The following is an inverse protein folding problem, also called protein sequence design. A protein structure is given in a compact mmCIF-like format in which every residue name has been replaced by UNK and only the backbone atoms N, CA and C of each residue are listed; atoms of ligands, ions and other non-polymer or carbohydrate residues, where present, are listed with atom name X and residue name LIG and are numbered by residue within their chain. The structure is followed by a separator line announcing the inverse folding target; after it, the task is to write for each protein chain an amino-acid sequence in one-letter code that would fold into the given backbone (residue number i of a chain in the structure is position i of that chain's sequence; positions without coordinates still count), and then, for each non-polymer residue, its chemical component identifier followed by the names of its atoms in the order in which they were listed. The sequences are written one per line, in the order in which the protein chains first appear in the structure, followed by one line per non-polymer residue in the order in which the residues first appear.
data_IF_699821884686
#
_entry.id   IF_699821884686
#
_cell.length_a   1.000
_cell.length_b   1.000
_cell.length_c   1.000
_cell.angle_alpha   90.00
_cell.angle_beta   90.00
_cell.angle_gamma   90.00
#
_symmetry.space_group_name_H-M   'P 1'
#
loop_
_entity.id
_entity.type
_entity.pdbx_description
1 polymer ?
#
# COMPACT_ATOMS: atom_id res chain seq x y z
N UNK A 1 13.51 -11.78 64.98
CA UNK A 1 12.95 -10.44 65.21
C UNK A 1 13.52 -9.95 63.48
N UNK A 2 12.24 -9.85 62.52
CA UNK A 2 12.69 -9.88 61.48
C UNK A 2 13.12 -9.43 60.67
N UNK A 3 13.75 -10.17 59.72
CA UNK A 3 14.26 -9.40 57.96
C UNK A 3 13.38 -9.26 57.47
N UNK A 4 13.49 -7.77 57.15
CA UNK A 4 12.68 -6.42 56.42
C UNK A 4 13.43 -6.97 55.02
N UNK A 5 12.11 -7.31 54.46
CA UNK A 5 12.16 -7.70 52.75
C UNK A 5 12.50 -5.86 52.04
N UNK A 6 13.24 -6.41 50.64
CA UNK A 6 13.05 -5.28 49.93
C UNK A 6 12.80 -6.09 48.56
N UNK A 7 11.94 -6.95 48.09
CA UNK A 7 11.46 -7.79 47.05
C UNK A 7 11.70 -6.55 45.69
N UNK A 8 12.60 -6.11 44.76
CA UNK A 8 12.90 -5.38 43.84
C UNK A 8 12.07 -6.64 42.56
N UNK A 9 10.81 -6.44 42.23
CA UNK A 9 9.96 -6.85 41.30
C UNK A 9 10.44 -6.32 39.78
N UNK A 10 11.36 -7.59 39.29
CA UNK A 10 11.86 -7.54 38.23
C UNK A 10 10.86 -7.65 36.95
N UNK A 11 9.62 -6.54 36.61
CA UNK A 11 9.01 -6.96 35.69
C UNK A 11 9.79 -7.30 34.35
N UNK A 12 9.68 -8.80 34.09
CA UNK A 12 10.23 -9.62 32.66
C UNK A 12 8.73 -9.29 31.63
N UNK A 13 9.12 -8.05 31.29
CA UNK A 13 7.85 -8.10 29.72
C UNK A 13 8.18 -8.88 29.08
N UNK A 14 7.75 -10.32 29.02
CA UNK A 14 7.78 -11.02 27.81
C UNK A 14 6.80 -10.89 27.24
N UNK A 15 7.98 -9.71 25.87
CA UNK A 15 7.57 -9.78 24.81
C UNK A 15 6.96 -10.92 24.05
N UNK A 16 5.10 -10.51 23.73
CA UNK A 16 4.64 -12.13 23.58
C UNK A 16 5.25 -12.25 22.15
N UNK A 17 5.80 -13.60 21.43
CA UNK A 17 6.19 -14.04 19.94
C UNK A 17 4.99 -13.68 19.44
N UNK A 18 4.78 -12.72 18.50
CA UNK A 18 3.70 -13.00 17.53
C UNK A 18 3.91 -14.37 16.60
N UNK A 19 3.05 -14.94 16.96
CA UNK A 19 2.41 -16.34 16.31
C UNK A 19 3.19 -16.13 14.75
N UNK A 20 3.98 -16.47 14.67
CA UNK A 20 4.64 -16.74 13.36
C UNK A 20 3.88 -17.85 12.10
N UNK A 21 2.79 -18.14 12.87
CA UNK A 21 2.37 -19.56 12.32
C UNK A 21 0.83 -18.82 11.29
N UNK A 22 0.60 -17.63 10.93
CA UNK A 22 -0.45 -17.30 9.97
C UNK A 22 0.46 -16.23 9.23
N UNK A 23 1.71 -16.61 8.54
CA UNK A 23 1.57 -15.86 7.21
C UNK A 23 1.57 -16.82 5.97
N UNK A 24 -0.24 -16.85 5.95
CA UNK A 24 0.02 -17.15 4.72
C UNK A 24 0.39 -16.21 3.79
N UNK A 25 1.77 -16.27 3.15
CA UNK A 25 1.95 -15.15 2.05
C UNK A 25 1.12 -15.45 0.89
N UNK A 26 -0.04 -14.59 0.74
CA UNK A 26 -0.85 -14.68 -0.85
C UNK A 26 0.24 -14.69 -1.63
N UNK A 27 0.04 -15.89 -2.25
CA UNK A 27 0.63 -16.18 -3.46
C UNK A 27 0.58 -15.12 -4.42
N UNK A 28 -0.50 -14.51 -4.44
CA UNK A 28 -1.55 -13.51 -5.17
C UNK A 28 -2.08 -12.40 -4.71
N UNK A 29 -1.78 -10.97 -5.06
CA UNK A 29 -2.06 -9.78 -4.90
C UNK A 29 -3.28 -9.97 -5.96
N UNK A 30 -4.35 -8.79 -5.21
CA UNK A 30 -5.38 -8.28 -6.42
C UNK A 30 -5.66 -7.21 -6.24
N UNK A 31 -5.61 -6.30 -7.48
CA UNK A 31 -5.44 -4.74 -8.27
C UNK A 31 -6.33 -4.66 -8.86
N UNK A 32 -6.51 -3.10 -8.88
CA UNK A 32 -7.87 -2.45 -9.53
C UNK A 32 -7.35 -1.77 -10.65
N UNK A 33 -7.98 -1.90 -11.47
CA UNK A 33 -7.04 -1.14 -13.00
C UNK A 33 -8.25 -0.33 -13.46
N UNK A 34 -7.61 1.12 -14.09
CA UNK A 34 -8.50 1.71 -14.30
C UNK A 34 -8.76 1.20 -15.79
N UNK A 35 -9.90 0.72 -16.70
CA UNK A 35 -9.87 0.36 -18.15
C UNK A 35 -10.50 1.02 -18.91
N UNK A 36 -11.54 2.25 -18.76
CA UNK A 36 -12.19 3.06 -19.26
C UNK A 36 -12.62 4.61 -18.69
N UNK A 37 -12.29 5.46 -19.74
CA UNK A 37 -13.21 6.87 -19.25
C UNK A 37 -14.65 6.88 -19.24
N UNK A 38 -15.35 7.58 -18.47
CA UNK A 38 -17.05 7.42 -18.11
C UNK A 38 -17.31 8.93 -19.30
N UNK A 39 -16.65 9.55 -19.61
CA UNK A 39 -16.30 11.12 -20.18
C UNK A 39 -16.37 12.09 -19.30
N UNK A 40 -16.50 13.14 -19.95
CA UNK A 40 -15.82 14.02 -18.90
C UNK A 40 -17.00 14.60 -17.83
N UNK A 41 -18.59 14.40 -18.38
CA UNK A 41 -19.67 14.95 -17.99
C UNK A 41 -20.44 14.08 -17.59
N UNK A 42 -20.02 12.48 -17.53
CA UNK A 42 -20.84 11.34 -16.97
C UNK A 42 -20.50 10.87 -15.40
N UNK A 43 -21.26 10.18 -14.99
CA UNK A 43 -20.83 9.53 -13.65
C UNK A 43 -20.22 8.40 -14.23
N UNK A 44 -19.24 8.24 -13.02
CA UNK A 44 -18.41 7.14 -13.18
C UNK A 44 -19.29 5.68 -13.15
N UNK A 45 -18.78 4.73 -14.08
CA UNK A 45 -19.52 3.09 -13.61
C UNK A 45 -18.59 2.60 -13.20
N UNK A 46 -19.63 1.03 -12.64
CA UNK A 46 -18.15 -0.14 -12.13
C UNK A 46 -17.49 -0.61 -13.04
N UNK A 47 -17.69 -0.26 -14.26
CA UNK A 47 -16.88 -0.96 -15.85
C UNK A 47 -16.06 -0.07 -16.08
N UNK A 48 -15.52 1.32 -15.63
CA UNK A 48 -14.96 2.02 -15.46
C UNK A 48 -13.10 1.21 -14.44
N UNK A 49 -13.73 0.13 -13.94
CA UNK A 49 -12.57 -0.08 -13.08
C UNK A 49 -12.66 -1.94 -13.75
N UNK A 50 -11.16 -2.42 -13.20
CA UNK A 50 -11.21 -4.04 -13.54
C UNK A 50 -10.29 -4.53 -12.16
N UNK A 51 -10.60 -5.60 -11.97
CA UNK A 51 -9.79 -6.51 -10.99
C UNK A 51 -9.22 -7.51 -11.28
N UNK A 52 -7.88 -7.63 -11.40
CA UNK A 52 -6.91 -8.66 -11.88
C UNK A 52 -6.80 -8.87 -10.49
N UNK A 53 -5.50 -10.55 -10.84
CA UNK A 53 -4.64 -11.15 -9.66
C UNK A 53 -3.88 -11.29 -10.48
N UNK A 54 -2.37 -10.54 -9.89
CA UNK A 54 -1.07 -10.62 -10.35
C UNK A 54 -0.17 -11.63 -9.43
N UNK A 55 1.12 -11.90 -9.11
CA UNK A 55 2.15 -12.79 -7.91
C UNK A 55 1.94 -11.47 -7.07
N UNK A 56 2.21 -11.86 -5.29
CA UNK A 56 2.21 -10.94 -4.61
C UNK A 56 3.62 -10.66 -4.42
N UNK A 57 4.09 -9.16 -4.38
CA UNK A 57 5.11 -8.82 -4.21
C UNK A 57 6.24 -9.81 -3.06
N UNK A 58 7.44 -9.61 -3.02
CA UNK A 58 7.88 -10.57 -2.33
C UNK A 58 9.53 -9.84 -2.17
N UNK A 59 10.55 -9.77 -1.47
CA UNK A 59 11.51 -9.37 -0.63
C UNK A 59 12.81 -8.91 -1.98
N UNK A 60 12.68 -10.21 -2.79
CA UNK A 60 13.28 -9.56 -4.29
C UNK A 60 12.79 -8.29 -4.68
N UNK A 61 11.50 -7.97 -5.01
CA UNK A 61 10.89 -6.28 -5.03
C UNK A 61 11.25 -5.64 -4.36
N UNK A 62 11.53 -5.35 -3.38
CA UNK A 62 12.45 -4.05 -2.69
C UNK A 62 13.05 -3.56 -2.71
N UNK A 63 13.09 -2.65 -3.37
CA UNK A 63 14.30 -1.40 -3.90
C UNK A 63 14.93 -0.85 -2.47
N UNK A 64 16.07 -0.02 -3.05
CA UNK A 64 16.69 0.30 -1.88
C UNK A 64 15.88 1.93 -1.81
N UNK A 65 15.82 2.09 -0.14
CA UNK A 65 14.88 2.91 0.73
C UNK A 65 13.22 2.55 0.22
N UNK A 66 13.02 1.65 -0.04
CA UNK A 66 11.43 1.03 -0.18
C UNK A 66 11.07 -0.22 0.73
N UNK A 67 10.20 -0.37 0.50
CA UNK A 67 9.34 -1.05 1.11
C UNK A 67 7.78 -1.48 0.87
N UNK A 68 7.61 -2.90 0.82
CA UNK A 68 5.95 -3.34 0.62
C UNK A 68 4.86 -2.88 1.99
N UNK A 69 4.03 -2.89 1.45
CA UNK A 69 2.66 -2.44 2.54
C UNK A 69 1.57 -3.07 1.97
N UNK A 70 1.02 -4.03 3.24
CA UNK A 70 -0.53 -4.42 2.80
C UNK A 70 -1.22 -3.74 3.24
N UNK A 71 -2.22 -3.52 1.98
CA UNK A 71 -3.11 -1.95 2.33
C UNK A 71 -4.06 -2.85 3.36
N UNK A 72 -4.54 -2.09 4.58
CA UNK A 72 -5.58 -2.02 4.89
C UNK A 72 -7.06 -1.44 4.84
N UNK A 73 -6.98 -0.23 3.91
CA UNK A 73 -7.76 0.54 3.98
C UNK A 73 -7.58 1.49 2.83
N UNK A 74 -8.14 1.83 1.82
CA UNK A 74 -8.30 2.92 0.71
C UNK A 74 -9.32 4.18 1.02
N UNK A 75 -9.16 5.41 1.16
CA UNK A 75 -10.31 6.16 0.69
C UNK A 75 -10.44 5.91 -0.58
N UNK A 76 -12.23 6.51 -1.16
CA UNK A 76 -12.22 7.22 -2.02
C UNK A 76 -13.04 8.41 -1.56
N UNK A 77 -12.78 9.36 -2.70
CA UNK A 77 -12.80 10.95 -2.69
C UNK A 77 -13.27 11.09 -3.23
N UNK A 78 -14.48 12.34 -3.64
CA UNK A 78 -14.85 13.01 -5.03
C UNK A 78 -13.85 13.73 -6.05
N UNK A 79 -12.79 13.90 -4.84
CA UNK A 79 -11.17 14.53 -5.69
C UNK A 79 -10.91 13.85 -6.95
N UNK A 80 -10.89 12.04 -6.66
CA UNK A 80 -10.97 11.14 -7.79
C UNK A 80 -11.50 11.41 -9.11
N UNK A 81 -12.89 11.83 -9.02
CA UNK A 81 -13.69 11.55 -10.13
C UNK A 81 -13.19 12.57 -11.11
N UNK A 82 -11.86 13.60 -10.85
CA UNK A 82 -11.48 14.61 -12.06
C UNK A 82 -10.19 13.73 -13.05
N UNK A 83 -9.88 12.92 -12.39
CA UNK A 83 -8.26 11.89 -12.77
C UNK A 83 -9.06 10.68 -13.47
N UNK A 84 -10.96 10.69 -13.65
CA UNK A 84 -10.74 9.95 -14.71
C UNK A 84 -10.98 10.30 -16.04
N UNK A 85 -11.19 11.66 -16.11
CA UNK A 85 -11.01 12.60 -17.52
C UNK A 85 -9.83 12.47 -17.91
N UNK A 86 -9.43 13.12 -19.51
CA UNK A 86 -8.06 13.17 -19.68
C UNK A 86 -7.19 14.35 -19.01
N UNK A 87 -8.10 14.87 -18.69
CA UNK A 87 -7.04 16.29 -17.86
C UNK A 87 -7.98 16.47 -16.24
N UNK A 88 -7.50 16.64 -15.63
CA UNK A 88 -7.93 16.36 -14.19
C UNK A 88 -8.25 18.62 -13.99
N UNK A 89 -7.77 19.10 -14.68
CA UNK A 89 -7.95 20.41 -14.36
C UNK A 89 -7.38 21.36 -13.36
N UNK A 90 -6.60 20.29 -12.57
CA UNK A 90 -5.71 20.71 -11.74
C UNK A 90 -4.15 20.37 -12.29
N UNK A 91 -2.94 21.17 -11.68
CA UNK A 91 -1.71 20.57 -11.56
C UNK A 91 -1.52 19.61 -10.45
N UNK A 92 -1.48 19.63 -9.42
CA UNK A 92 -1.65 18.46 -7.99
C UNK A 92 -1.64 17.08 -8.15
N UNK A 93 -2.93 16.78 -9.29
CA UNK A 93 -3.18 15.49 -9.53
C UNK A 93 -3.47 15.09 -10.85
N UNK A 94 -2.41 14.13 -10.77
CA UNK A 94 -2.35 13.61 -12.50
C UNK A 94 -3.62 12.59 -13.12
N UNK A 95 -4.34 12.72 -14.24
CA UNK A 95 -4.78 11.75 -14.66
C UNK A 95 -4.59 10.26 -14.73
N UNK A 96 -5.94 9.21 -14.57
CA UNK A 96 -5.69 8.00 -14.43
C UNK A 96 -5.73 7.93 -16.08
N UNK A 97 -4.63 6.55 -16.34
CA UNK A 97 -4.52 6.13 -17.49
C UNK A 97 -5.17 4.83 -17.46
N UNK A 98 -6.01 4.72 -18.76
CA UNK A 98 -6.48 3.13 -19.25
C UNK A 98 -5.27 2.48 -19.10
N UNK A 99 -5.53 0.88 -18.82
CA UNK A 99 -4.61 0.05 -17.89
C UNK A 99 -3.46 0.25 -17.13
N UNK A 100 -3.47 1.21 -16.80
CA UNK A 100 -2.98 1.22 -15.23
C UNK A 100 -3.41 1.32 -13.83
N UNK A 101 -3.23 0.92 -12.96
CA UNK A 101 -3.77 0.89 -11.25
C UNK A 101 -4.25 2.24 -10.69
N UNK A 102 -4.84 1.99 -10.12
CA UNK A 102 -5.95 2.82 -9.63
C UNK A 102 -5.47 3.01 -8.29
N UNK A 103 -4.86 4.49 -7.65
CA UNK A 103 -4.35 4.53 -6.72
C UNK A 103 -5.32 5.76 -5.66
N UNK A 104 -5.21 5.30 -4.84
CA UNK A 104 -6.06 6.62 -3.82
C UNK A 104 -5.16 7.78 -3.28
N UNK A 105 -5.97 8.77 -3.00
CA UNK A 105 -5.35 10.15 -2.26
C UNK A 105 -4.94 9.59 -1.03
N UNK A 106 -5.83 8.79 -0.30
CA UNK A 106 -4.94 7.96 1.26
C UNK A 106 -5.33 6.72 1.08
N UNK A 107 -4.63 6.27 2.01
CA UNK A 107 -4.98 5.08 3.12
C UNK A 107 -4.09 4.44 3.73
N UNK A 108 -4.51 3.53 4.59
CA UNK A 108 -3.94 3.28 5.95
C UNK A 108 -3.57 1.45 5.25
N UNK A 109 -2.13 1.20 5.56
CA UNK A 109 -1.50 0.09 5.28
C UNK A 109 -0.13 -0.54 6.50
N UNK A 110 0.13 -2.20 6.55
CA UNK A 110 1.41 -1.86 8.02
C UNK A 110 2.40 -2.91 6.70
N UNK A 111 3.43 -2.13 7.20
CA UNK A 111 4.73 -2.61 6.63
C UNK A 111 4.85 -3.95 6.76
N UNK A 112 5.45 -4.90 5.37
CA UNK A 112 5.09 -6.56 5.48
C UNK A 112 6.82 -6.41 5.45
N UNK A 113 7.19 -5.91 4.60
CA UNK A 113 9.07 -6.09 4.06
C UNK A 113 9.29 -4.58 4.00
N UNK A 114 10.77 -4.24 4.54
CA UNK A 114 11.56 -2.90 4.30
C UNK A 114 12.81 -3.11 3.86
N UNK A 115 13.55 -1.94 2.83
CA UNK A 115 14.80 -2.06 2.89
C UNK A 115 15.49 -2.03 4.35
N UNK A 116 16.64 -3.12 4.28
CA UNK A 116 17.85 -2.53 4.90
C UNK A 116 18.08 -1.14 5.24
N UNK A 117 18.06 -0.66 4.18
CA UNK A 117 18.24 1.19 4.23
C UNK A 117 17.39 1.85 4.02
N UNK A 118 16.42 1.62 4.73
CA UNK A 118 15.37 2.30 4.90
C UNK A 118 15.10 3.26 5.95
N UNK A 119 14.85 4.84 5.74
CA UNK A 119 15.21 5.60 6.57
C UNK A 119 14.04 6.50 7.02
N UNK A 120 13.38 6.10 7.88
CA UNK A 120 11.78 6.38 8.71
C UNK A 120 12.27 8.39 8.84
N UNK A 121 12.15 9.58 8.27
CA UNK A 121 11.85 10.28 8.18
C UNK A 121 10.49 11.07 8.75
N UNK A 122 10.37 11.74 8.82
CA UNK A 122 9.04 12.52 8.95
C UNK A 122 8.52 13.18 8.53
N UNK A 123 8.67 13.27 6.76
CA UNK A 123 8.70 14.11 6.00
C UNK A 123 8.73 13.19 4.70
N UNK A 124 9.34 11.89 4.84
CA UNK A 124 9.18 10.77 3.50
C UNK A 124 7.94 9.75 3.75
N UNK A 125 6.91 9.65 4.70
CA UNK A 125 6.01 8.59 4.51
C UNK A 125 5.28 8.65 3.21
N UNK A 126 5.17 9.27 2.52
CA UNK A 126 4.51 9.06 1.33
C UNK A 126 5.21 7.76 0.30
N UNK A 127 4.71 6.43 0.59
CA UNK A 127 4.82 5.10 0.56
C UNK A 127 4.62 4.67 -0.95
N UNK A 128 4.91 4.53 -1.70
CA UNK A 128 4.41 4.33 -3.22
C UNK A 128 3.66 2.94 -3.24
N UNK A 129 2.51 2.64 -3.26
CA UNK A 129 1.49 2.05 -4.01
C UNK A 129 2.00 2.39 -5.35
N UNK A 130 2.66 2.52 -6.06
CA UNK A 130 3.27 2.19 -7.13
C UNK A 130 3.62 0.88 -7.00
N UNK A 131 2.68 -0.09 -7.17
CA UNK A 131 2.75 -1.24 -7.52
C UNK A 131 3.64 -1.77 -8.80
N UNK A 132 5.09 -2.47 -8.65
CA UNK A 132 5.66 -3.44 -9.60
C UNK A 132 5.17 -3.01 -10.73
N UNK A 133 5.89 -1.31 -11.42
CA UNK A 133 5.91 -1.17 -12.56
C UNK A 133 6.30 -2.06 -13.14
N UNK A 134 5.60 -2.54 -14.78
CA UNK A 134 5.33 -2.75 -15.93
C UNK A 134 6.50 -3.55 -15.97
N UNK A 135 6.94 -4.66 -15.98
CA UNK A 135 7.56 -5.80 -16.77
C UNK A 135 6.63 -6.28 -17.52
N UNK A 136 6.88 -5.03 -18.85
CA UNK A 136 6.90 -5.68 -20.27
C UNK A 136 7.66 -5.45 -20.65
N UNK A 137 8.75 -6.16 -21.15
CA UNK A 137 10.24 -6.45 -22.14
C UNK A 137 9.09 -6.00 -23.07
N UNK A 138 9.73 -4.50 -24.01
CA UNK A 138 9.67 -4.51 -25.93
C UNK A 138 10.14 -5.49 -26.09
N UNK A 139 9.18 -6.19 -26.46
CA UNK A 139 9.40 -7.12 -27.88
C UNK A 139 9.61 -6.09 -29.08
#
# INVERSE_FOLDING_TARGET
MDESSSAAQQSSSSCTRYDLDHVDHLSFNKRIVFVKRPGENNFPTADCFHWEECPAPNQSDVGDGQCIVRTLFLSVDPAQRCRMNRSTGVDYLEPFEPGELVDGLEGIGVVEMASLRMQWTKKESALLVKAIENRREKS
#
